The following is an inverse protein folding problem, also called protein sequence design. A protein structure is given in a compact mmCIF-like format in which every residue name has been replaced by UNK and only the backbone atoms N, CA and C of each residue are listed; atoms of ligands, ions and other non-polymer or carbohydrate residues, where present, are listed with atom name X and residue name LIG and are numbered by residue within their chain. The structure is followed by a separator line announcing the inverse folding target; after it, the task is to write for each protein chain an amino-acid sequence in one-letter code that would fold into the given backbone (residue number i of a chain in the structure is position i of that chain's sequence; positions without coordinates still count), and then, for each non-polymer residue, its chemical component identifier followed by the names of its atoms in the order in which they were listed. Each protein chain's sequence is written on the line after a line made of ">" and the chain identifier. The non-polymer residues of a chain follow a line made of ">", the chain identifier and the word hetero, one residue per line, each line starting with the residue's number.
data_IF_915125324072
#
_entry.id   IF_915125324072
#
_cell.length_a   1.000
_cell.length_b   1.000
_cell.length_c   1.000
_cell.angle_alpha   90.00
_cell.angle_beta   90.00
_cell.angle_gamma   90.00
#
_symmetry.space_group_name_H-M   'P 1'
#
loop_
_entity.id
_entity.type
_entity.pdbx_description
1 polymer ?
#
# COMPACT_ATOMS: atom_id res chain seq x y z
N UNK A 1 4.90 58.72 56.18
CA UNK A 1 4.54 59.88 55.41
C UNK A 1 5.77 60.39 54.23
N UNK A 2 5.12 61.54 52.95
CA UNK A 2 5.12 62.24 52.13
C UNK A 2 6.41 61.41 51.22
N UNK A 3 5.26 61.61 49.76
CA UNK A 3 5.44 61.17 48.22
C UNK A 3 6.42 62.53 48.49
N UNK A 4 7.61 62.86 47.17
CA UNK A 4 7.97 63.91 45.97
C UNK A 4 9.04 63.24 45.09
N UNK A 5 8.65 63.14 43.99
CA UNK A 5 8.67 63.51 43.16
C UNK A 5 10.07 64.32 42.56
N UNK A 6 10.92 63.87 41.85
CA UNK A 6 12.26 64.33 40.93
C UNK A 6 12.19 64.02 39.51
N UNK A 7 11.91 64.15 38.38
CA UNK A 7 11.98 64.21 37.19
C UNK A 7 12.71 64.30 36.40
N UNK A 8 13.27 63.27 35.45
CA UNK A 8 14.10 63.03 34.99
C UNK A 8 13.67 62.57 33.10
N UNK A 9 13.51 63.63 32.29
CA UNK A 9 13.81 63.52 30.77
C UNK A 9 14.20 63.06 30.20
N UNK A 10 14.00 61.81 29.38
CA UNK A 10 14.52 61.24 28.17
C UNK A 10 13.77 61.07 27.12
N UNK A 11 13.64 61.61 25.54
CA UNK A 11 13.41 61.15 24.43
C UNK A 11 14.23 59.78 23.75
N UNK A 12 13.58 59.03 23.26
CA UNK A 12 14.70 58.08 22.22
C UNK A 12 13.52 57.57 21.38
N UNK A 13 13.85 57.56 20.29
CA UNK A 13 13.21 57.78 19.13
C UNK A 13 13.05 56.64 18.01
N UNK A 14 12.15 56.61 17.08
CA UNK A 14 11.72 55.71 16.61
C UNK A 14 11.90 53.91 16.76
N UNK A 15 10.64 53.61 16.24
CA UNK A 15 10.48 52.79 15.34
C UNK A 15 9.06 52.23 14.66
N UNK A 16 9.16 52.94 13.54
CA UNK A 16 8.25 52.62 12.30
C UNK A 16 7.34 51.25 12.02
N UNK A 17 6.27 51.47 12.64
CA UNK A 17 4.99 51.05 12.72
C UNK A 17 5.03 50.41 10.69
N UNK A 18 5.97 49.09 9.90
CA UNK A 18 5.57 49.00 8.98
C UNK A 18 4.58 47.72 9.54
N UNK A 19 3.38 47.83 9.28
CA UNK A 19 2.15 46.93 8.40
C UNK A 19 2.95 45.91 7.81
N UNK A 20 3.43 44.59 8.68
CA UNK A 20 3.14 43.44 8.13
C UNK A 20 1.51 42.62 7.88
N UNK A 21 1.27 43.35 6.96
CA UNK A 21 0.14 42.04 6.28
C UNK A 21 -0.08 40.68 6.46
N UNK A 22 -0.15 39.93 7.63
CA UNK A 22 0.30 38.37 7.47
C UNK A 22 -1.01 38.19 6.38
N UNK A 23 -0.67 37.48 5.20
CA UNK A 23 -1.40 36.67 4.50
C UNK A 23 -1.73 35.02 5.16
N UNK A 24 -2.76 34.88 5.99
CA UNK A 24 -3.10 33.70 6.18
C UNK A 24 -3.19 32.61 5.08
N UNK A 25 -1.87 32.42 4.33
CA UNK A 25 -2.31 30.91 3.45
C UNK A 25 -2.82 29.77 4.48
N UNK A 26 -4.77 29.65 3.90
CA UNK A 26 -5.13 28.57 4.06
C UNK A 26 -4.09 27.47 4.22
N UNK A 27 -3.85 26.29 4.86
CA UNK A 27 -4.05 25.31 4.59
C UNK A 27 -4.78 24.86 3.76
N UNK A 28 -4.04 24.36 2.55
CA UNK A 28 -4.54 23.93 1.52
C UNK A 28 -4.33 21.99 1.60
N UNK A 29 -5.43 21.93 2.19
CA UNK A 29 -6.03 20.61 2.22
C UNK A 29 -6.04 20.32 0.73
N UNK A 30 -5.11 19.21 0.62
CA UNK A 30 -4.56 18.96 -0.46
C UNK A 30 -6.13 17.53 -0.90
N UNK A 31 -6.83 17.92 -1.66
CA UNK A 31 -8.32 16.93 -1.22
C UNK A 31 -7.46 15.93 -2.50
N UNK A 32 -7.45 14.83 -1.89
CA UNK A 32 -7.53 13.56 -2.03
C UNK A 32 -8.39 13.09 -3.64
N UNK A 33 -8.17 13.46 -4.64
CA UNK A 33 -8.59 13.74 -5.75
C UNK A 33 -9.64 12.58 -5.49
N UNK A 34 -10.84 12.39 -5.57
CA UNK A 34 -11.85 11.62 -5.24
C UNK A 34 -11.79 10.42 -6.90
N UNK A 35 -10.69 9.26 -7.15
CA UNK A 35 -10.70 8.64 -7.85
C UNK A 35 -11.74 7.70 -8.13
N UNK A 36 -12.47 7.68 -8.83
CA UNK A 36 -13.73 6.97 -8.92
C UNK A 36 -13.34 5.10 -8.87
N UNK A 37 -13.86 4.41 -7.78
CA UNK A 37 -13.71 3.24 -7.59
C UNK A 37 -14.41 2.18 -8.19
N UNK A 38 -14.04 1.71 -9.90
CA UNK A 38 -15.08 0.63 -10.62
C UNK A 38 -14.86 -0.45 -10.06
N UNK A 39 -14.04 -0.67 -8.70
CA UNK A 39 -14.29 -2.29 -8.27
C UNK A 39 -13.31 -2.50 -6.71
N UNK A 40 -13.86 -3.13 -6.10
CA UNK A 40 -12.88 -3.14 -4.72
C UNK A 40 -13.01 -4.91 -4.43
N UNK A 41 -12.37 -5.53 -3.86
CA UNK A 41 -12.21 -6.46 -3.05
C UNK A 41 -11.72 -6.53 -1.36
N UNK A 42 -12.18 -6.64 -0.94
CA UNK A 42 -11.55 -6.67 0.75
C UNK A 42 -11.68 -8.21 1.70
N UNK A 43 -10.39 -8.47 2.19
CA UNK A 43 -10.28 -9.76 2.74
C UNK A 43 -9.31 -9.45 3.87
N UNK A 44 -10.10 -9.90 5.30
CA UNK A 44 -9.37 -10.23 6.54
C UNK A 44 -8.59 -11.93 6.77
N UNK A 45 -7.41 -11.62 6.95
CA UNK A 45 -6.64 -12.70 7.11
C UNK A 45 -5.69 -12.58 7.87
N UNK A 46 -5.43 -13.88 8.23
CA UNK A 46 -4.39 -13.72 9.55
C UNK A 46 -2.64 -13.98 9.03
N UNK A 47 -1.75 -13.00 8.64
CA UNK A 47 -1.07 -12.84 8.08
C UNK A 47 0.23 -12.00 8.11
N UNK A 48 0.69 -11.13 9.17
CA UNK A 48 1.55 -10.20 9.47
C UNK A 48 1.75 -10.80 11.11
N UNK A 49 0.47 -10.93 11.80
CA UNK A 49 0.51 -11.18 13.36
C UNK A 49 -0.87 -12.86 13.18
N UNK A 50 -0.10 -13.84 13.68
CA UNK A 50 -1.16 -15.02 13.96
C UNK A 50 -2.32 -14.79 14.99
N UNK A 51 -2.37 -14.07 16.05
CA UNK A 51 -3.27 -13.32 16.81
C UNK A 51 -4.10 -12.46 16.42
N UNK A 52 -3.90 -11.66 15.54
CA UNK A 52 -4.84 -11.06 14.49
C UNK A 52 -5.07 -11.34 13.17
N UNK A 53 -5.54 -10.69 12.65
CA UNK A 53 -6.41 -10.40 10.91
C UNK A 53 -5.94 -9.21 11.05
N UNK A 54 -5.21 -9.05 9.46
CA UNK A 54 -4.80 -7.82 8.06
C UNK A 54 -5.81 -7.71 7.66
N UNK A 55 -5.68 -6.71 7.10
CA UNK A 55 -6.60 -6.15 6.35
C UNK A 55 -6.07 -5.94 4.77
N UNK A 56 -6.17 -6.86 3.71
CA UNK A 56 -5.96 -7.25 2.29
C UNK A 56 -7.27 -6.14 1.61
N UNK A 57 -6.90 -5.19 1.32
CA UNK A 57 -7.79 -4.37 -0.25
C UNK A 57 -6.78 -4.27 -1.50
N UNK A 58 -7.94 -4.57 -2.70
CA UNK A 58 -7.31 -4.45 -4.00
C UNK A 58 -8.20 -3.61 -4.41
N UNK A 59 -8.33 -2.60 -5.12
CA UNK A 59 -9.00 -1.29 -5.73
C UNK A 59 -8.60 -1.07 -7.52
N UNK A 60 -9.56 -1.41 -7.96
CA UNK A 60 -9.52 -0.96 -9.07
C UNK A 60 -10.06 0.54 -9.50
N UNK A 61 -9.27 1.61 -9.92
CA UNK A 61 -9.87 2.78 -10.34
C UNK A 61 -9.68 3.92 -11.20
N UNK A 62 -10.51 4.43 -12.07
CA UNK A 62 -10.25 5.32 -13.10
C UNK A 62 -11.56 5.57 -13.50
N UNK A 63 -11.35 5.99 -14.90
CA UNK A 63 -12.69 6.30 -15.70
C UNK A 63 -13.61 5.30 -16.67
N UNK A 64 -12.20 3.92 -16.99
CA UNK A 64 -12.50 2.82 -17.69
C UNK A 64 -11.48 1.16 -16.82
N UNK A 65 -12.42 0.17 -17.31
CA UNK A 65 -11.65 -0.80 -16.52
C UNK A 65 -9.96 -1.07 -16.95
N UNK A 66 -10.15 -0.83 -18.56
CA UNK A 66 -8.66 -1.14 -19.29
C UNK A 66 -7.68 -0.22 -18.62
N UNK A 67 -8.35 0.76 -18.59
CA UNK A 67 -7.26 2.38 -18.51
C UNK A 67 -7.00 2.57 -17.03
N UNK A 68 -7.55 1.67 -16.29
CA UNK A 68 -7.71 1.85 -14.50
C UNK A 68 -6.14 1.30 -13.93
N UNK A 69 -6.20 1.99 -13.16
CA UNK A 69 -5.11 1.53 -12.37
C UNK A 69 -5.71 0.27 -10.63
N UNK A 70 -4.69 -0.29 -10.64
CA UNK A 70 -4.96 -1.27 -9.48
C UNK A 70 -4.13 -0.44 -8.55
N UNK A 71 -4.72 -0.88 -7.24
CA UNK A 71 -3.93 -0.30 -5.76
C UNK A 71 -4.36 -1.47 -5.15
N UNK A 72 -2.98 -2.50 -4.59
CA UNK A 72 -3.31 -4.08 -3.83
C UNK A 72 -2.39 -2.84 -2.41
N UNK A 73 -2.96 -2.81 -1.87
CA UNK A 73 -2.78 -2.80 -0.29
C UNK A 73 -2.48 -3.72 0.89
N UNK A 74 -2.49 -4.19 2.25
CA UNK A 74 -2.28 -4.51 3.28
C UNK A 74 -2.02 -3.42 4.06
N UNK A 75 -2.76 -3.67 5.17
CA UNK A 75 -2.87 -2.57 6.30
C UNK A 75 -2.91 -4.32 7.79
N UNK A 76 -2.00 -3.33 8.52
CA UNK A 76 -1.90 -4.45 9.75
C UNK A 76 -3.35 -4.51 11.03
N UNK A 77 -3.35 -5.17 11.96
CA UNK A 77 -4.11 -4.60 12.66
C UNK A 77 -4.37 -3.60 13.43
N UNK A 78 -3.53 -2.84 13.67
CA UNK A 78 -3.37 -1.05 14.19
C UNK A 78 -3.74 -0.64 13.02
N UNK A 79 -3.91 -1.05 11.67
CA UNK A 79 -4.53 0.10 10.74
C UNK A 79 -3.30 0.71 10.30
N UNK A 80 -1.75 0.18 10.36
CA UNK A 80 -0.24 0.52 9.56
C UNK A 80 -0.47 -0.06 7.94
N UNK A 81 -0.38 0.46 6.84
CA UNK A 81 -0.13 0.04 5.82
C UNK A 81 1.10 -1.20 6.17
N UNK A 82 1.59 -1.83 5.84
CA UNK A 82 2.72 -2.87 5.49
C UNK A 82 3.31 -3.41 4.16
N UNK A 83 2.01 -3.23 3.35
CA UNK A 83 2.35 -3.17 1.85
C UNK A 83 1.50 -2.48 1.33
N UNK A 84 2.03 -1.97 -0.34
CA UNK A 84 1.23 -1.69 -1.25
C UNK A 84 1.91 -1.77 -2.56
N UNK A 85 1.12 -2.10 -3.65
CA UNK A 85 1.41 -2.14 -5.17
C UNK A 85 0.32 -1.56 -5.94
N UNK A 86 1.41 -0.66 -7.02
CA UNK A 86 -0.02 -0.11 -7.49
C UNK A 86 1.09 -0.29 -9.52
N UNK A 87 -0.16 -0.97 -10.37
CA UNK A 87 -0.01 -1.77 -11.21
C UNK A 87 -1.27 -1.55 -12.27
N UNK A 88 -1.25 -1.69 -13.68
CA UNK A 88 -2.19 -1.19 -14.34
C UNK A 88 -3.29 -2.65 -14.24
N UNK A 89 -4.72 -1.85 -14.64
CA UNK A 89 -5.37 -3.11 -14.73
C UNK A 89 -5.35 -4.31 -15.67
N UNK A 90 -4.58 -3.82 -16.72
CA UNK A 90 -4.19 -4.68 -17.94
C UNK A 90 -3.30 -5.68 -17.34
N UNK A 91 -2.06 -5.18 -16.50
CA UNK A 91 -1.90 -6.25 -16.00
C UNK A 91 -2.28 -7.16 -15.39
N UNK A 92 -3.31 -7.72 -14.88
CA UNK A 92 -4.11 -8.96 -14.46
C UNK A 92 -4.20 -10.06 -15.28
N UNK A 93 -4.22 -9.36 -16.52
CA UNK A 93 -4.73 -10.40 -17.95
C UNK A 93 -3.65 -11.62 -17.69
N UNK A 94 -3.56 -12.65 -18.22
CA UNK A 94 -3.14 -13.83 -18.18
C UNK A 94 -3.62 -14.63 -19.63
N UNK A 95 -3.16 -16.21 -19.76
CA UNK A 95 -3.66 -17.23 -20.03
C UNK A 95 -5.15 -17.45 -20.25
N UNK A 96 -5.75 -17.32 -19.35
CA UNK A 96 -7.06 -17.55 -19.47
C UNK A 96 -7.62 -16.55 -19.80
N UNK A 97 -7.33 -15.53 -21.01
CA UNK A 97 -8.31 -14.91 -22.19
C UNK A 97 -7.53 -15.37 -23.45
N UNK A 98 -8.55 -15.41 -24.35
CA UNK A 98 -7.87 -15.46 -25.47
C UNK A 98 -7.49 -14.29 -26.24
N UNK A 99 -6.20 -14.74 -27.32
CA UNK A 99 -5.87 -13.28 -27.63
C UNK A 99 -6.99 -11.98 -28.32
N UNK A 100 -7.76 -12.86 -28.78
CA UNK A 100 -8.74 -12.60 -29.77
C UNK A 100 -10.19 -12.04 -29.01
N UNK A 101 -10.16 -11.97 -27.50
CA UNK A 101 -11.46 -11.44 -26.80
C UNK A 101 -11.26 -10.10 -27.07
N UNK A 102 -13.01 -9.93 -26.87
CA UNK A 102 -13.33 -8.67 -26.62
C UNK A 102 -13.51 -7.77 -26.55
N UNK A 103 -13.24 -6.11 -26.32
CA UNK A 103 -13.06 -5.40 -25.42
C UNK A 103 -14.23 -6.05 -23.93
N UNK A 104 -15.16 -6.00 -24.27
CA UNK A 104 -16.43 -6.40 -22.62
C UNK A 104 -15.61 -7.92 -22.17
N UNK A 105 -15.54 -8.49 -23.10
CA UNK A 105 -14.61 -9.51 -22.05
C UNK A 105 -13.72 -9.27 -21.51
N UNK A 106 -12.47 -8.29 -21.66
CA UNK A 106 -11.39 -8.00 -20.98
C UNK A 106 -11.97 -7.73 -19.71
N UNK A 107 -12.61 -6.50 -20.02
CA UNK A 107 -13.53 -5.65 -18.95
C UNK A 107 -14.14 -7.14 -18.06
N UNK A 108 -14.44 -7.71 -18.46
CA UNK A 108 -15.06 -9.19 -17.29
C UNK A 108 -14.24 -9.89 -16.68
N UNK A 109 -12.84 -9.69 -17.21
CA UNK A 109 -11.82 -10.87 -17.01
C UNK A 109 -11.42 -10.18 -16.29
N UNK A 110 -10.67 -8.61 -16.15
CA UNK A 110 -10.12 -7.80 -14.78
C UNK A 110 -11.05 -8.02 -13.76
N UNK A 111 -12.54 -7.41 -14.40
CA UNK A 111 -13.65 -7.63 -13.21
C UNK A 111 -13.18 -8.86 -12.39
N UNK A 112 -13.40 -10.03 -12.76
CA UNK A 112 -13.37 -11.05 -12.12
C UNK A 112 -12.24 -11.65 -11.71
N UNK A 113 -10.72 -10.67 -11.84
CA UNK A 113 -9.80 -10.99 -11.47
C UNK A 113 -9.90 -10.27 -10.20
N UNK A 114 -10.59 -8.68 -9.98
CA UNK A 114 -10.34 -8.30 -8.55
C UNK A 114 -11.14 -9.16 -7.67
N UNK A 115 -12.23 -9.93 -8.21
CA UNK A 115 -13.11 -10.20 -6.85
C UNK A 115 -12.71 -11.76 -6.39
N UNK A 116 -12.06 -12.32 -7.09
CA UNK A 116 -10.82 -13.73 -6.94
C UNK A 116 -9.70 -13.02 -6.57
N UNK A 117 -9.03 -12.56 -6.31
CA UNK A 117 -7.70 -11.73 -5.85
C UNK A 117 -7.34 -12.15 -4.95
N UNK A 118 -8.62 -12.12 -3.80
CA UNK A 118 -8.34 -12.83 -2.27
C UNK A 118 -8.56 -14.59 -2.29
N UNK A 119 -8.70 -15.25 -3.30
CA UNK A 119 -9.12 -16.91 -3.33
C UNK A 119 -8.74 -17.67 -2.19
N UNK A 120 -8.89 -17.98 -1.42
CA UNK A 120 -8.04 -19.17 -0.07
C UNK A 120 -7.40 -19.59 -1.08
N UNK A 121 -7.20 -20.30 -2.00
CA UNK A 121 -5.80 -20.83 -2.48
C UNK A 121 -4.60 -20.09 -2.90
N UNK A 122 -5.16 -18.83 -2.85
CA UNK A 122 -3.59 -17.71 -3.05
C UNK A 122 -2.99 -17.59 -1.29
N UNK A 123 -3.49 -18.24 -0.32
CA UNK A 123 -2.99 -18.23 0.89
C UNK A 123 -2.36 -19.60 0.92
N UNK A 124 -0.73 -19.71 1.17
CA UNK A 124 0.01 -20.61 1.67
C UNK A 124 0.48 -20.63 3.31
N UNK A 125 0.13 -22.05 3.87
CA UNK A 125 1.12 -22.19 5.13
C UNK A 125 1.91 -23.43 5.15
N UNK A 126 3.45 -23.61 5.52
CA UNK A 126 4.10 -22.57 5.32
C UNK A 126 4.22 -21.63 3.95
N UNK A 127 4.79 -20.30 3.84
CA UNK A 127 5.12 -19.52 3.12
C UNK A 127 5.69 -20.12 2.18
N UNK A 128 7.08 -19.99 3.03
CA UNK A 128 8.14 -20.89 2.15
C UNK A 128 8.66 -22.43 2.54
N UNK A 129 7.76 -23.03 1.57
CA UNK A 129 7.87 -24.91 1.48
C UNK A 129 9.63 -25.12 1.76
N UNK A 130 8.95 -26.47 2.29
CA UNK A 130 10.82 -27.69 1.64
C UNK A 130 10.97 -27.74 0.69
N UNK A 131 11.61 -27.68 0.43
CA UNK A 131 12.71 -27.92 -1.28
C UNK A 131 12.72 -26.31 -2.00
N UNK A 132 12.05 -25.18 -1.30
CA UNK A 132 12.32 -23.86 -2.11
C UNK A 132 13.52 -23.31 -2.09
N UNK A 133 14.40 -22.71 -3.01
CA UNK A 133 15.75 -22.37 -2.93
C UNK A 133 15.44 -20.52 -2.84
N UNK A 134 16.25 -20.06 -1.95
CA UNK A 134 16.50 -18.68 -2.08
C UNK A 134 17.01 -18.17 -3.21
N UNK A 135 16.77 -16.79 -3.93
CA UNK A 135 16.77 -16.26 -5.27
C UNK A 135 16.80 -14.73 -4.72
N UNK A 136 18.22 -14.46 -4.42
CA UNK A 136 18.90 -12.72 -3.96
C UNK A 136 18.15 -12.14 -5.40
N UNK A 137 17.93 -12.19 -6.12
CA UNK A 137 17.13 -11.50 -7.18
C UNK A 137 15.43 -11.18 -6.75
N UNK A 138 15.08 -12.08 -6.02
CA UNK A 138 13.63 -11.90 -5.59
C UNK A 138 13.25 -11.17 -4.12
N UNK A 139 14.72 -11.58 -3.05
CA UNK A 139 14.36 -11.99 -2.02
C UNK A 139 15.55 -11.24 -1.27
N UNK A 140 15.42 -10.59 -0.03
CA UNK A 140 16.76 -10.18 1.04
C UNK A 140 16.63 -11.90 1.89
N UNK A 141 18.07 -11.92 2.11
CA UNK A 141 18.85 -13.05 2.50
C UNK A 141 17.95 -13.20 4.59
N UNK A 142 18.45 -12.20 5.04
CA UNK A 142 17.64 -11.87 5.92
C UNK A 142 15.80 -11.97 5.96
N UNK A 143 14.94 -11.69 5.15
CA UNK A 143 14.01 -11.52 5.15
C UNK A 143 13.82 -12.60 4.73
N UNK A 144 14.14 -13.76 3.87
CA UNK A 144 14.41 -15.14 3.24
C UNK A 144 14.08 -16.06 4.77
N UNK A 145 15.27 -15.68 5.76
CA UNK A 145 15.40 -16.71 6.56
C UNK A 145 14.39 -16.95 7.91
N UNK A 146 13.95 -15.19 7.71
CA UNK A 146 13.57 -14.92 8.88
C UNK A 146 11.89 -15.33 8.51
N UNK A 147 11.48 -15.56 7.40
CA UNK A 147 10.06 -16.27 7.04
C UNK A 147 10.30 -17.86 7.10
N UNK A 148 11.28 -18.21 6.75
CA UNK A 148 11.67 -19.49 6.43
C UNK A 148 11.70 -20.53 7.77
N UNK A 149 12.17 -19.88 8.47
CA UNK A 149 12.59 -20.51 10.05
C UNK A 149 11.30 -20.58 11.04
N UNK A 150 10.52 -19.82 10.53
CA UNK A 150 8.59 -20.00 11.05
C UNK A 150 7.70 -20.72 9.89
N UNK A 151 7.59 -21.87 10.34
CA UNK A 151 6.11 -22.33 9.78
C UNK A 151 4.80 -21.89 9.79
N UNK A 152 4.84 -21.13 10.56
CA UNK A 152 3.26 -20.45 11.57
C UNK A 152 3.03 -19.72 9.70
N UNK A 153 4.23 -18.98 9.36
CA UNK A 153 4.62 -17.61 8.31
C UNK A 153 3.14 -18.29 7.04
N UNK A 154 2.02 -17.25 6.53
CA UNK A 154 1.56 -17.12 5.44
C UNK A 154 1.93 -16.70 4.48
N UNK A 155 2.28 -17.24 3.53
CA UNK A 155 2.75 -16.64 2.10
C UNK A 155 1.09 -15.97 1.34
N UNK A 156 1.57 -15.01 0.52
CA UNK A 156 0.41 -14.84 -0.25
C UNK A 156 0.67 -14.74 -1.77
N UNK A 157 -0.17 -15.30 -2.99
CA UNK A 157 0.41 -14.99 -3.83
C UNK A 157 -0.61 -14.54 -4.95
N UNK A 158 -0.18 -13.48 -6.26
CA UNK A 158 -0.68 -13.47 -7.11
C UNK A 158 -0.55 -13.18 -8.49
N UNK A 159 -0.89 -13.09 -9.39
CA UNK A 159 -0.36 -13.01 -10.80
C UNK A 159 -0.75 -11.88 -11.19
N UNK A 160 0.41 -11.51 -12.03
CA UNK A 160 0.60 -10.10 -12.80
C UNK A 160 1.13 -10.90 -14.23
N UNK A 161 0.15 -10.77 -15.21
CA UNK A 161 0.71 -10.69 -16.62
C UNK A 161 0.25 -12.54 -16.91
N UNK A 162 1.17 -12.92 -17.57
CA UNK A 162 1.70 -14.43 -18.04
C UNK A 162 2.23 -15.41 -16.91
N UNK A 163 3.32 -14.45 -16.72
CA UNK A 163 4.91 -15.51 -16.13
C UNK A 163 5.41 -14.26 -15.25
N UNK A 164 4.54 -13.55 -14.09
CA UNK A 164 4.41 -12.54 -13.05
C UNK A 164 3.99 -13.19 -11.87
N UNK A 165 4.01 -14.39 -11.81
CA UNK A 165 3.24 -14.79 -10.40
C UNK A 165 4.42 -14.73 -8.71
N UNK A 166 3.70 -13.64 -8.35
CA UNK A 166 4.62 -12.85 -6.83
C UNK A 166 4.09 -13.73 -5.51
N UNK A 167 4.92 -14.61 -4.97
CA UNK A 167 4.99 -14.66 -3.89
C UNK A 167 5.63 -13.88 -2.40
N UNK A 168 4.55 -13.32 -1.88
CA UNK A 168 4.92 -12.11 -0.67
C UNK A 168 4.51 -12.76 0.72
N UNK A 169 5.47 -12.39 1.54
CA UNK A 169 5.17 -12.36 3.13
C UNK A 169 5.16 -11.72 3.79
N UNK A 170 4.94 -11.20 5.40
CA UNK A 170 5.13 -10.23 6.28
C UNK A 170 6.57 -11.29 6.81
N UNK A 171 7.88 -10.48 7.19
CA UNK A 171 8.94 -10.19 7.48
C UNK A 171 9.21 -9.63 9.11
N UNK A 172 9.01 -10.36 9.79
CA UNK A 172 9.06 -9.36 11.35
C UNK A 172 10.44 -8.79 11.68
N UNK A 173 11.44 -9.97 10.53
CA UNK A 173 12.75 -9.04 11.03
C UNK A 173 13.06 -7.70 10.14
N UNK A 174 12.38 -7.65 8.79
CA UNK A 174 12.07 -6.15 8.57
C UNK A 174 10.98 -5.71 8.41
N UNK A 175 10.36 -5.89 9.92
CA UNK A 175 8.62 -5.06 10.21
C UNK A 175 8.13 -4.35 8.64
N UNK A 176 8.30 -5.82 7.66
CA UNK A 176 7.03 -5.53 6.17
C UNK A 176 6.78 -6.54 5.41
N UNK A 177 5.90 -6.15 4.49
CA UNK A 177 5.68 -7.32 3.72
C UNK A 177 6.54 -7.80 2.56
N UNK A 178 7.37 -8.21 2.28
CA UNK A 178 8.35 -8.53 1.31
C UNK A 178 7.85 -9.50 0.32
N UNK A 179 8.60 -9.43 -1.39
CA UNK A 179 8.34 -10.83 -2.60
C UNK A 179 9.39 -11.38 -1.45
N UNK A 180 9.41 -12.65 -1.45
CA UNK A 180 10.18 -13.68 -1.59
C UNK A 180 10.43 -14.86 -2.04
N UNK A 181 9.35 -14.54 -3.15
CA UNK A 181 9.79 -15.76 -4.76
C UNK A 181 8.96 -14.91 -5.67
N UNK A 182 9.14 -14.95 -6.77
CA UNK A 182 8.65 -15.16 -8.23
C UNK A 182 8.73 -15.95 -9.14
N UNK A 183 7.58 -16.36 -9.62
CA UNK A 183 7.67 -17.57 -10.92
C UNK A 183 6.76 -16.96 -12.11
N UNK A 184 7.29 -17.59 -13.11
CA UNK A 184 6.50 -18.03 -14.19
C UNK A 184 5.21 -18.97 -13.81
#
# INVERSE_FOLDING_TARGET
>A
MRNLLVAGMIAVLLSACGSAEEQKTKPTEIAEAETNIIKQSVKYHTFSDPATKDIFIVQLRGDSVQAATVTFEIKNSKGEQIYEEKFKAIDLINYDLPENASPEEWDKFILNRIDSFFDEKNFATPAIKEGMTFDPYYADSTAWNDIKNDSSRVGFYYLLGKEDGRWIAYSEALQKVVMYFNCC
#
